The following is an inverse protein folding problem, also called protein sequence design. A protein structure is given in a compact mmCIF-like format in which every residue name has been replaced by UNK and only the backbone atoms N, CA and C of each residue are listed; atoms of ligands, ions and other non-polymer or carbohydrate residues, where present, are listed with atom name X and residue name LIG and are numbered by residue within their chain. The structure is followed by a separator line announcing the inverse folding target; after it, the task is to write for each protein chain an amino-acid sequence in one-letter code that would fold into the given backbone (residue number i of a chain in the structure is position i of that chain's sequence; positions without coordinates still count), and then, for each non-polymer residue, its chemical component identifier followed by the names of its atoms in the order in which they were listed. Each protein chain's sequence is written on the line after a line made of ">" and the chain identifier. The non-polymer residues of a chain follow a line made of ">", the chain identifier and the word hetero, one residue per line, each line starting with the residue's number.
data_IF_716197143863
#
_entry.id   IF_716197143863
#
_cell.length_a   1.000
_cell.length_b   1.000
_cell.length_c   1.000
_cell.angle_alpha   90.00
_cell.angle_beta   90.00
_cell.angle_gamma   90.00
#
_symmetry.space_group_name_H-M   'P 1'
#
loop_
_entity.id
_entity.type
_entity.pdbx_description
1 polymer ?
#
# COMPACT_ATOMS: atom_id res chain seq x y z
N UNK A 1 -9.80 1.96 -9.47
CA UNK A 1 -9.69 0.86 -8.69
C UNK A 1 -10.35 -0.46 -9.62
N UNK A 2 -9.75 -1.80 -9.35
CA UNK A 2 -9.91 -2.45 -9.74
C UNK A 2 -10.31 -3.60 -8.80
N UNK A 3 -11.50 -4.59 -8.82
CA UNK A 3 -11.79 -5.51 -7.91
C UNK A 3 -11.96 -7.14 -8.31
N UNK A 4 -11.74 -8.01 -8.21
CA UNK A 4 -11.69 -9.03 -8.51
C UNK A 4 -12.08 -10.36 -7.70
N UNK A 5 -12.17 -11.32 -7.68
CA UNK A 5 -12.54 -12.61 -6.96
C UNK A 5 -11.50 -12.54 -6.08
N UNK A 6 -10.20 -12.38 -6.58
CA UNK A 6 -8.74 -12.96 -5.48
C UNK A 6 -8.61 -11.24 -5.22
N UNK A 7 -8.94 -10.39 -5.03
CA UNK A 7 -8.98 -9.29 -4.37
C UNK A 7 -8.87 -7.80 -4.95
N UNK A 8 -8.43 -6.71 -4.56
CA UNK A 8 -8.31 -5.45 -5.52
C UNK A 8 -7.07 -5.09 -5.70
N UNK A 9 -7.24 -4.33 -6.92
CA UNK A 9 -6.13 -3.27 -7.30
C UNK A 9 -6.24 -2.32 -7.38
N UNK A 10 -5.01 -1.12 -6.82
CA UNK A 10 -5.65 0.06 -6.38
C UNK A 10 -4.49 0.53 -6.85
N UNK A 11 -4.33 1.97 -7.58
CA UNK A 11 -3.56 3.21 -8.10
C UNK A 11 -3.69 4.23 -7.39
N UNK A 12 -2.80 4.38 -6.74
CA UNK A 12 -2.63 5.35 -5.55
C UNK A 12 -1.60 5.89 -6.24
N UNK A 13 -1.78 7.66 -5.97
CA UNK A 13 -0.97 8.62 -6.36
C UNK A 13 -0.85 10.17 -5.23
N UNK A 14 0.50 10.03 -4.65
CA UNK A 14 0.54 11.25 -3.44
C UNK A 14 1.29 12.67 -4.16
N UNK A 15 0.40 13.18 -4.88
CA UNK A 15 0.57 14.62 -5.51
C UNK A 15 1.26 15.76 -4.63
N UNK A 16 1.24 15.42 -3.17
CA UNK A 16 2.52 15.98 -2.10
C UNK A 16 2.59 14.64 -1.40
N UNK A 17 3.36 15.50 -0.64
CA UNK A 17 4.36 14.22 0.49
C UNK A 17 3.06 13.91 1.37
N UNK A 18 2.23 12.69 1.37
CA UNK A 18 1.45 12.09 2.35
C UNK A 18 1.92 10.95 3.38
N UNK A 19 1.31 10.64 4.53
CA UNK A 19 1.69 9.97 5.42
C UNK A 19 0.17 9.22 6.11
N UNK A 20 0.44 8.03 6.22
CA UNK A 20 -0.34 6.96 6.15
C UNK A 20 -0.07 6.31 7.75
N UNK A 21 -0.78 6.66 8.55
CA UNK A 21 -0.67 6.00 10.33
C UNK A 21 -0.52 4.83 10.43
N UNK A 22 0.53 4.42 11.41
CA UNK A 22 0.18 2.76 12.06
C UNK A 22 -1.91 2.09 11.77
N UNK A 23 -1.30 1.29 10.77
CA UNK A 23 -2.93 0.47 11.00
C UNK A 23 -2.86 -0.83 10.64
N UNK A 24 -3.66 -1.66 10.43
CA UNK A 24 -3.18 -3.13 9.97
C UNK A 24 -4.42 -3.70 9.46
N UNK A 25 -4.39 -4.41 8.82
CA UNK A 25 -5.61 -5.34 7.50
C UNK A 25 -5.19 -6.35 6.84
N UNK A 26 -5.83 -6.90 5.96
CA UNK A 26 -5.79 -8.20 4.88
C UNK A 26 -4.63 -7.95 4.54
N UNK A 27 -3.59 -9.20 4.28
CA UNK A 27 -2.43 -8.87 3.34
C UNK A 27 -2.77 -8.61 2.15
N UNK A 28 -1.37 -7.61 1.35
CA UNK A 28 -0.94 -6.57 0.47
C UNK A 28 0.10 -6.51 -0.24
N UNK A 29 -0.15 -6.59 -1.38
CA UNK A 29 1.47 -6.49 -2.60
C UNK A 29 0.77 -5.36 -3.01
N UNK A 30 2.51 -4.71 -3.05
CA UNK A 30 2.47 -3.39 -3.78
C UNK A 30 3.51 -3.34 -4.87
N UNK A 31 3.58 -1.93 -5.59
CA UNK A 31 5.13 -1.72 -6.44
C UNK A 31 4.84 -0.59 -6.59
N UNK A 32 6.08 0.25 -6.32
CA UNK A 32 6.47 1.54 -6.68
C UNK A 32 6.81 1.98 -7.73
N UNK A 33 5.62 2.81 -8.86
CA UNK A 33 5.51 3.07 -9.78
C UNK A 33 6.77 4.51 -9.89
N UNK A 34 6.61 4.83 -9.22
CA UNK A 34 7.60 6.50 -9.15
C UNK A 34 7.82 6.94 -8.17
N UNK A 35 8.58 7.81 -8.18
CA UNK A 35 8.50 8.58 -6.82
C UNK A 35 9.69 7.68 -5.28
N UNK A 36 8.84 7.89 -4.29
CA UNK A 36 9.53 7.23 -3.42
C UNK A 36 8.88 7.08 -2.38
N UNK A 37 8.48 5.55 -1.65
CA UNK A 37 7.56 5.27 -0.49
C UNK A 37 8.57 4.93 0.62
N UNK A 38 8.28 5.15 1.79
CA UNK A 38 8.85 4.61 2.97
C UNK A 38 8.11 3.90 4.08
N UNK A 39 8.25 2.92 4.28
CA UNK A 39 7.44 2.06 4.56
C UNK A 39 7.71 0.96 6.01
N UNK A 40 7.21 1.44 7.20
CA UNK A 40 7.30 0.83 8.43
C UNK A 40 6.55 -0.40 8.29
N UNK A 41 6.97 -2.04 8.77
CA UNK A 41 6.25 -3.23 8.70
C UNK A 41 6.67 -3.56 10.17
N UNK A 42 6.05 -4.16 11.05
CA UNK A 42 6.05 -4.46 12.27
C UNK A 42 7.39 -3.74 12.84
N UNK A 43 7.35 -2.43 12.98
CA UNK A 43 8.29 -1.75 13.25
C UNK A 43 9.72 -1.70 12.47
N UNK A 44 10.23 -2.44 11.21
CA UNK A 44 11.27 -2.23 10.60
C UNK A 44 11.26 -1.26 9.01
N UNK A 45 11.67 -0.29 9.21
CA UNK A 45 11.62 0.81 8.07
C UNK A 45 12.34 0.44 6.51
N UNK A 46 12.08 0.57 6.00
CA UNK A 46 12.94 0.41 4.68
C UNK A 46 12.29 1.41 3.71
N UNK A 47 13.01 1.93 2.75
CA UNK A 47 12.71 2.94 1.14
C UNK A 47 12.49 2.03 0.04
N UNK A 48 11.34 2.17 -0.64
CA UNK A 48 11.33 1.75 -1.70
C UNK A 48 11.78 2.74 -3.50
N UNK A 49 12.37 1.98 -3.70
CA UNK A 49 12.47 3.22 -5.02
C UNK A 49 11.42 2.45 -6.49
N UNK A 50 11.10 3.29 -7.60
CA UNK A 50 10.33 2.59 -8.56
C UNK A 50 10.73 1.49 -9.00
N UNK A 51 9.74 1.10 -9.19
CA UNK A 51 10.35 -0.65 -9.67
C UNK A 51 10.50 -1.73 -8.49
N UNK A 52 10.48 -1.49 -7.67
CA UNK A 52 11.02 -2.39 -6.16
C UNK A 52 9.29 -2.57 -5.65
N UNK A 53 9.29 -3.82 -4.89
CA UNK A 53 8.29 -4.81 -4.32
C UNK A 53 8.03 -4.81 -3.43
N UNK A 54 6.44 -4.57 -3.05
CA UNK A 54 6.57 -4.90 -0.90
C UNK A 54 5.43 -5.75 -0.74
N UNK A 55 5.28 -6.34 0.07
CA UNK A 55 4.44 -7.49 0.70
C UNK A 55 4.37 -7.38 2.17
N UNK A 56 2.84 -7.04 2.72
CA UNK A 56 2.50 -7.22 4.07
C UNK A 56 2.03 -8.00 4.13
N UNK A 57 2.62 -8.38 5.17
CA UNK A 57 1.84 -10.16 5.54
C UNK A 57 0.01 -9.54 6.63
N UNK A 58 -1.04 -10.05 6.56
CA UNK A 58 -2.35 -9.49 7.19
C UNK A 58 -1.84 -9.74 8.69
N UNK A 59 -2.50 -8.72 8.99
CA UNK A 59 -2.52 -8.88 10.41
C UNK A 59 -1.38 -7.78 10.90
N UNK A 60 -0.68 -7.76 10.40
CA UNK A 60 1.21 -6.86 10.71
C UNK A 60 0.70 -5.30 10.90
N UNK A 61 1.09 -4.52 11.46
CA UNK A 61 1.20 -3.21 11.74
C UNK A 61 1.79 -2.26 10.87
N UNK A 62 1.67 -1.76 9.96
CA UNK A 62 2.39 -1.15 9.25
C UNK A 62 1.87 0.63 8.78
N UNK A 63 2.96 1.36 8.06
CA UNK A 63 2.45 2.76 8.50
C UNK A 63 3.58 3.38 6.75
N UNK A 64 3.17 4.16 6.66
CA UNK A 64 3.66 4.37 4.98
C UNK A 64 3.40 6.13 5.32
N UNK A 65 4.76 6.64 4.19
CA UNK A 65 4.94 8.02 3.58
C UNK A 65 5.73 7.80 2.71
N UNK A 66 4.60 9.06 2.05
CA UNK A 66 4.85 8.69 0.37
C UNK A 66 5.38 10.18 0.15
N UNK A 67 6.23 10.25 -0.69
CA UNK A 67 6.82 11.51 -1.22
C UNK A 67 6.25 12.31 -2.34
N UNK A 68 6.21 13.54 -2.34
CA UNK A 68 5.30 14.25 -3.38
C UNK A 68 5.98 13.38 -4.55
N UNK A 69 4.90 13.07 -5.21
CA UNK A 69 5.23 12.27 -6.45
C UNK A 69 4.73 11.01 -6.71
N UNK A 70 4.86 10.03 -5.82
CA UNK A 70 4.94 8.68 -5.69
C UNK A 70 3.92 8.20 -6.00
N UNK A 71 4.11 7.23 -6.76
CA UNK A 71 2.40 6.16 -7.18
C UNK A 71 3.01 5.18 -7.28
N UNK A 72 1.91 4.20 -6.60
CA UNK A 72 1.99 2.70 -6.20
C UNK A 72 0.90 2.29 -7.10
N UNK A 73 1.06 1.25 -7.13
CA UNK A 73 -0.18 -0.03 -7.90
C UNK A 73 -0.14 -0.91 -5.94
N UNK A 74 -1.28 -0.94 -5.95
CA UNK A 74 -1.62 -1.86 -4.19
C UNK A 74 -2.58 -2.97 -4.74
N UNK A 75 -2.34 -4.67 -4.60
CA UNK A 75 -3.01 -5.13 -4.15
C UNK A 75 -3.34 -5.84 -2.82
N UNK A 76 -4.84 -5.68 -2.70
CA UNK A 76 -5.16 -5.85 -1.34
C UNK A 76 -6.20 -7.51 -1.54
N UNK A 77 -5.26 -9.02 -0.83
CA UNK A 77 -5.96 -10.08 -0.78
C UNK A 77 -7.10 -10.19 -0.34
N UNK A 78 -7.94 -8.85 0.18
CA UNK A 78 -9.50 -8.44 0.96
C UNK A 78 -10.27 -8.02 -0.03
N UNK A 79 -10.60 -8.64 -1.00
CA UNK A 79 -12.10 -7.81 -1.88
C UNK A 79 -13.00 -7.45 -1.35
N UNK A 80 -12.91 -7.84 -0.34
CA UNK A 80 -14.68 -6.50 0.65
C UNK A 80 -13.96 -5.68 1.53
N UNK A 81 -12.52 -5.39 1.46
CA UNK A 81 -12.18 -4.38 2.29
C UNK A 81 -12.90 -2.75 1.81
N UNK A 82 -13.12 -2.88 0.89
CA UNK A 82 -13.59 -0.91 0.26
C UNK A 82 -15.20 -1.27 -0.06
N UNK A 83 -16.10 -2.68 0.47
CA UNK A 83 -17.34 -3.12 0.16
C UNK A 83 -18.12 -2.15 0.64
N UNK A 84 -18.86 -1.27 0.61
CA UNK A 84 -19.92 -0.18 1.07
C UNK A 84 -20.89 -0.97 2.30
N UNK A 85 -21.13 -2.10 1.67
CA UNK A 85 -22.14 -3.00 2.87
C UNK A 85 -21.09 -3.15 4.40
N UNK A 86 -20.05 -3.47 4.40
CA UNK A 86 -19.34 -2.84 5.53
C UNK A 86 -19.81 -1.93 6.69
#
# INVERSE_FOLDING_TARGET
>A
MISGPDGQAVFFRAAERFEVPPHSHGAQWGIVVSGLLHLSIDGEEATYEPGETYDITGGVEHSAIFEAGTCVIDVFQDPDRYSPKE
#
